data_IF_255397655488
#
_entry.id   IF_255397655488
#
_cell.length_a   1.000
_cell.length_b   1.000
_cell.length_c   1.000
_cell.angle_alpha   90.00
_cell.angle_beta   90.00
_cell.angle_gamma   90.00
#
_symmetry.space_group_name_H-M   'P 1'
#
loop_
_entity.id
_entity.type
_entity.pdbx_description
1 polymer ?
#
# COMPACT_ATOMS: atom_id res chain seq x y z
N UNK A 1 4.07 9.03 22.35
CA UNK A 1 3.29 8.17 21.85
C UNK A 1 2.58 9.16 20.92
N UNK A 2 3.13 8.77 19.67
CA UNK A 2 3.02 9.23 18.22
C UNK A 2 1.72 8.52 17.84
N UNK A 3 0.28 8.82 17.12
CA UNK A 3 -1.14 8.90 17.26
C UNK A 3 -0.88 8.15 15.85
N UNK A 4 -1.96 6.77 15.65
CA UNK A 4 -1.93 5.99 14.97
C UNK A 4 -2.93 6.96 13.56
N UNK A 5 -3.14 8.15 13.55
CA UNK A 5 -3.87 8.84 12.42
C UNK A 5 -2.57 9.42 11.93
N UNK A 6 -1.37 9.59 12.43
CA UNK A 6 0.01 10.31 12.01
C UNK A 6 0.18 9.14 11.45
N UNK A 7 0.35 7.73 11.61
CA UNK A 7 1.38 6.81 10.52
C UNK A 7 0.15 6.73 9.68
N UNK A 8 -0.87 6.52 10.21
CA UNK A 8 -1.65 6.26 8.64
C UNK A 8 -2.13 7.43 7.85
N UNK A 9 -1.48 8.74 7.84
CA UNK A 9 -1.30 9.76 6.69
C UNK A 9 0.02 9.59 6.09
N UNK A 10 1.34 9.32 7.08
CA UNK A 10 2.56 8.77 6.43
C UNK A 10 2.64 8.15 5.68
N UNK A 11 2.00 6.79 5.93
CA UNK A 11 1.81 5.73 4.91
C UNK A 11 1.20 5.86 3.25
N UNK A 12 -0.03 7.01 3.77
CA UNK A 12 -0.99 7.48 2.57
C UNK A 12 0.09 8.20 1.55
N UNK A 13 1.08 8.90 2.40
CA UNK A 13 2.02 9.93 1.59
C UNK A 13 3.08 8.93 0.63
N UNK A 14 3.78 8.05 1.72
CA UNK A 14 4.43 7.27 0.71
C UNK A 14 3.95 6.54 -0.31
N UNK A 15 2.69 5.70 -0.09
CA UNK A 15 1.80 5.12 -1.09
C UNK A 15 1.58 5.93 -2.51
N UNK A 16 1.22 7.28 -2.04
CA UNK A 16 1.09 8.40 -3.31
C UNK A 16 2.32 8.10 -3.90
N UNK A 17 3.65 8.29 -3.40
CA UNK A 17 4.44 8.61 -3.98
C UNK A 17 5.56 7.23 -5.27
N UNK A 18 4.92 6.66 -4.27
CA UNK A 18 5.49 4.88 -4.24
C UNK A 18 5.03 5.00 -5.72
N UNK A 19 3.50 5.02 -6.38
CA UNK A 19 2.62 5.01 -7.12
C UNK A 19 3.10 5.62 -7.88
N UNK A 20 3.03 6.90 -7.93
CA UNK A 20 3.49 8.01 -8.72
C UNK A 20 5.36 7.08 -9.69
N UNK A 21 6.05 7.21 -9.04
CA UNK A 21 6.93 6.14 -9.16
C UNK A 21 6.94 5.05 -10.00
N UNK A 22 6.21 4.48 -9.97
CA UNK A 22 5.47 2.97 -10.02
C UNK A 22 5.14 3.33 -12.05
N UNK A 23 4.35 4.19 -12.19
CA UNK A 23 3.72 4.71 -13.66
C UNK A 23 4.94 5.54 -14.33
N UNK A 24 6.06 6.38 -13.56
CA UNK A 24 6.76 6.99 -14.11
C UNK A 24 7.64 5.89 -14.74
N UNK A 25 8.32 5.04 -13.81
CA UNK A 25 9.56 3.56 -14.75
C UNK A 25 8.32 2.55 -15.46
N UNK A 26 7.31 2.56 -15.60
CA UNK A 26 6.54 1.43 -16.51
C UNK A 26 6.68 0.41 -15.51
N UNK A 27 6.76 0.23 -14.40
CA UNK A 27 7.33 -1.06 -13.48
C UNK A 27 5.56 -1.47 -13.49
N UNK A 28 5.24 -2.98 -13.69
CA UNK A 28 4.29 -4.02 -13.71
C UNK A 28 4.34 -4.31 -12.15
N UNK A 29 3.47 -4.00 -11.13
CA UNK A 29 3.53 -4.07 -9.91
C UNK A 29 3.17 -5.73 -9.65
N UNK A 30 2.27 -6.10 -10.52
CA UNK A 30 1.94 -7.60 -10.66
C UNK A 30 2.57 -8.53 -10.76
N UNK A 31 3.78 -8.41 -11.52
CA UNK A 31 5.02 -9.28 -11.82
C UNK A 31 6.01 -8.57 -11.76
N UNK A 32 6.38 -7.58 -11.21
CA UNK A 32 8.04 -7.02 -10.63
C UNK A 32 7.49 -6.75 -9.31
N UNK A 33 7.90 -7.48 -8.86
CA UNK A 33 7.65 -7.32 -6.91
C UNK A 33 8.24 -7.02 -6.47
N UNK A 34 9.72 -7.45 -7.11
CA UNK A 34 10.92 -7.21 -6.36
C UNK A 34 11.52 -5.83 -6.72
N UNK A 35 10.94 -5.05 -7.85
CA UNK A 35 11.17 -3.79 -8.60
C UNK A 35 10.41 -3.03 -7.53
N UNK A 36 8.87 -3.10 -6.66
CA UNK A 36 8.46 -1.99 -6.18
C UNK A 36 9.09 -2.39 -5.32
N UNK A 37 9.20 -3.51 -4.26
CA UNK A 37 9.80 -3.48 -3.22
C UNK A 37 11.33 -2.60 -2.49
N UNK A 38 11.64 -2.90 -4.30
CA UNK A 38 12.92 -1.54 -4.30
C UNK A 38 12.59 -0.02 -4.15
N UNK A 39 11.55 0.19 -4.87
CA UNK A 39 11.18 1.88 -4.46
C UNK A 39 10.47 2.27 -3.66
N UNK A 40 9.79 1.18 -2.82
CA UNK A 40 9.29 1.44 -1.77
C UNK A 40 10.32 1.85 -0.34
N UNK A 41 11.70 0.48 -0.53
CA UNK A 41 12.44 1.07 0.41
C UNK A 41 13.30 2.33 -0.01
N UNK A 42 13.77 2.60 -1.40
CA UNK A 42 13.77 3.69 -2.04
C UNK A 42 12.94 5.41 -1.23
N UNK A 43 12.06 5.29 -1.48
CA UNK A 43 11.19 6.04 -0.70
C UNK A 43 11.08 6.30 0.72
N UNK A 44 10.89 5.25 1.73
CA UNK A 44 11.27 5.03 3.03
C UNK A 44 12.49 5.88 3.32
N UNK A 45 13.66 5.88 3.07
CA UNK A 45 14.81 6.17 3.38
C UNK A 45 14.45 7.75 3.08
N UNK A 46 14.01 7.87 1.50
CA UNK A 46 14.11 9.38 1.18
C UNK A 46 13.19 10.16 2.65
N UNK A 47 11.88 9.77 2.67
CA UNK A 47 11.19 9.88 4.27
C UNK A 47 11.22 9.95 4.90
N UNK A 48 12.34 9.27 5.51
CA UNK A 48 12.94 9.51 6.83
C UNK A 48 14.14 10.27 7.01
N UNK A 49 14.65 10.69 5.54
CA UNK A 49 15.93 11.77 5.90
C UNK A 49 14.71 13.04 5.68
N UNK A 50 13.74 13.27 5.20
CA UNK A 50 12.79 14.38 5.20
C UNK A 50 12.43 14.41 6.62
N UNK A 51 11.80 13.51 7.49
CA UNK A 51 11.74 13.42 8.70
C UNK A 51 12.57 14.26 9.80
N UNK A 52 13.84 13.48 9.55
CA UNK A 52 15.48 13.91 10.43
C UNK A 52 15.08 15.39 9.82
N UNK A 53 14.43 16.08 8.77
CA UNK A 53 14.85 17.34 9.14
C UNK A 53 13.70 18.23 9.66
N UNK A 54 12.60 17.52 9.42
CA UNK A 54 11.65 18.02 10.53
C UNK A 54 10.44 18.33 9.45
N UNK A 55 11.10 18.20 8.08
CA UNK A 55 10.04 18.47 6.96
C UNK A 55 8.41 17.65 7.08
N UNK A 56 8.55 16.30 6.92
CA UNK A 56 7.54 15.30 7.49
C UNK A 56 7.34 14.42 8.95
N UNK A 57 6.20 14.50 9.40
CA UNK A 57 6.31 13.62 10.67
C UNK A 57 6.92 12.27 10.36
N UNK A 58 7.65 11.63 11.83
CA UNK A 58 8.53 10.42 11.83
C UNK A 58 7.80 9.29 11.44
N UNK A 59 7.96 8.35 11.06
CA UNK A 59 7.35 6.93 10.92
C UNK A 59 7.70 6.47 12.28
N UNK A 60 6.49 5.78 12.87
CA UNK A 60 6.89 5.12 14.30
C UNK A 60 7.97 3.37 14.08
N UNK A 61 7.41 2.71 12.66
CA UNK A 61 7.98 1.78 12.19
C UNK A 61 7.98 1.89 10.55
N UNK A 62 9.07 2.33 10.22
CA UNK A 62 9.53 2.02 8.94
C UNK A 62 9.42 1.34 7.95
N UNK A 63 9.49 0.08 9.04
CA UNK A 63 9.66 -1.59 7.95
C UNK A 63 8.10 -1.71 8.13
N UNK A 64 7.59 -1.78 9.11
CA UNK A 64 5.88 -2.31 9.29
C UNK A 64 5.18 -1.17 7.96
N UNK A 65 5.91 0.21 8.13
CA UNK A 65 5.38 1.69 6.95
C UNK A 65 5.74 0.70 5.79
N UNK A 66 6.29 0.38 4.98
CA UNK A 66 7.12 -0.06 4.04
C UNK A 66 6.42 -1.26 3.56
N UNK A 67 6.28 -2.27 4.39
CA UNK A 67 5.52 -3.45 4.10
C UNK A 67 3.99 -3.09 3.64
N UNK A 68 3.25 -2.08 4.40
CA UNK A 68 2.12 -1.77 4.47
C UNK A 68 1.84 -0.95 2.84
N UNK A 69 2.81 -0.54 1.95
CA UNK A 69 3.19 -0.02 1.42
C UNK A 69 3.03 -0.81 -0.14
N UNK A 70 3.87 -1.86 -0.09
CA UNK A 70 4.27 -2.86 -0.75
C UNK A 70 3.00 -3.65 -0.94
N UNK A 71 2.01 -4.18 0.01
CA UNK A 71 0.37 -4.80 -0.06
C UNK A 71 -0.15 -4.33 -0.57
N UNK A 72 -0.24 -2.50 -0.41
CA UNK A 72 -1.46 -1.44 -1.11
C UNK A 72 -0.99 -1.25 -2.51
N UNK A 73 0.28 -1.10 -2.97
CA UNK A 73 1.07 -1.18 -4.43
C UNK A 73 1.09 -2.39 -5.56
N UNK A 74 1.63 -3.35 -4.87
CA UNK A 74 1.76 -4.69 -5.36
C UNK A 74 0.91 -5.93 -4.98
N UNK A 75 0.30 -5.74 -3.75
CA UNK A 75 -1.05 -6.84 -3.33
C UNK A 75 -2.09 -6.27 -3.71
N UNK A 76 -2.99 -7.52 -3.44
CA UNK A 76 -4.37 -7.40 -3.78
C UNK A 76 -5.29 -6.19 -2.54
N UNK A 77 -4.13 -5.50 -1.96
CA UNK A 77 -4.63 -4.51 -0.59
C UNK A 77 -5.43 -5.30 0.50
N UNK A 78 -6.48 -5.06 0.89
CA UNK A 78 -7.57 -5.89 2.09
C UNK A 78 -7.41 -7.19 1.41
N UNK A 79 -7.33 -7.71 0.09
CA UNK A 79 -8.05 -8.83 -0.22
C UNK A 79 -6.93 -10.08 0.11
N UNK A 80 -5.70 -9.79 -0.14
CA UNK A 80 -4.43 -10.32 -0.15
C UNK A 80 -4.21 -11.43 1.20
N UNK A 81 -4.52 -11.15 2.32
CA UNK A 81 -4.65 -12.42 3.74
C UNK A 81 -5.60 -13.33 2.97
N UNK A 82 -6.84 -13.17 2.63
CA UNK A 82 -7.65 -14.25 1.85
C UNK A 82 -7.08 -15.11 1.04
N UNK A 83 -5.89 -14.53 0.06
CA UNK A 83 -5.42 -15.00 -1.38
C UNK A 83 -4.36 -15.62 -1.07
N UNK A 84 -3.67 -14.93 0.25
CA UNK A 84 -2.21 -16.35 0.68
C UNK A 84 -3.16 -17.49 1.55
N UNK A 85 -4.09 -17.46 2.02
CA UNK A 85 -4.46 -18.17 2.49
C UNK A 85 -4.88 -20.01 1.72
N UNK A 86 -4.22 -20.91 2.20
CA UNK A 86 -3.95 -22.39 1.39
C UNK A 86 -5.53 -23.17 1.37
N UNK A 87 -5.99 -22.48 3.00
CA UNK A 87 -7.58 -23.18 3.27
C UNK A 87 -8.55 -22.78 2.48
N UNK A 88 -8.90 -21.19 1.84
CA UNK A 88 -9.72 -20.53 0.96
C UNK A 88 -9.63 -21.34 -0.03
N UNK A 89 -10.46 -21.57 -0.58
CA UNK A 89 -10.47 -21.88 -2.26
C UNK A 89 -10.97 -21.17 -3.27
N UNK A 90 -11.71 -20.50 -2.23
CA UNK A 90 -12.64 -19.63 -3.63
C UNK A 90 -13.38 -18.04 -2.63
N UNK A 91 -13.12 -17.05 -3.50
CA UNK A 91 -13.82 -15.72 -3.11
C UNK A 91 -14.85 -15.32 -4.12
N UNK A 92 -15.87 -14.38 -3.51
CA UNK A 92 -17.05 -14.43 -4.41
C UNK A 92 -17.12 -12.79 -4.24
N UNK A 93 -17.16 -12.07 -5.06
CA UNK A 93 -17.39 -10.65 -5.57
C UNK A 93 -18.94 -10.69 -6.14
N UNK A 94 -19.54 -9.94 -5.09
CA UNK A 94 -21.24 -9.76 -5.30
C UNK A 94 -21.70 -8.21 -5.95
N UNK A 95 -21.63 -7.65 -6.72
CA UNK A 95 -22.52 -6.43 -6.61
C UNK A 95 -24.21 -6.28 -6.93
N UNK A 96 -24.23 -5.87 -6.18
CA UNK A 96 -26.00 -5.30 -5.91
C UNK A 96 -26.24 -4.13 -6.39
N UNK A 97 -27.10 -4.31 -7.80
CA UNK A 97 -27.93 -3.78 -8.50
C UNK A 97 -28.95 -3.70 -7.89
N UNK A 98 -29.94 -3.08 -6.95
CA UNK A 98 -31.05 -2.94 -6.65
C UNK A 98 -31.68 -1.22 -7.68
N UNK A 99 -31.78 -2.33 -8.83
CA UNK A 99 -33.15 -1.61 -9.57
C UNK A 99 -34.33 -2.66 -9.82
N UNK A 100 -35.27 -2.92 -8.84
CA UNK A 100 -36.33 -3.26 -8.33
C UNK A 100 -37.05 -2.64 -8.50
N UNK A 101 -37.40 -2.38 -9.76
CA UNK A 101 -39.11 -2.71 -10.10
C UNK A 101 -39.86 -3.58 -10.20
N UNK A 102 -40.51 -4.50 -8.57
CA UNK A 102 -41.29 -5.37 -8.67
C UNK A 102 -42.37 -5.08 -10.43
N UNK A 103 -42.16 -6.60 -10.74
CA UNK A 103 -43.69 -6.30 -11.44
C UNK A 103 -44.59 -7.45 -10.43
#
# INVERSE_FOLDING_TARGET
>A
MLDMSTDTHAVGVLEGEVRELVRRRGVDPARDRAAVDQLVRDVVADYETRSALGVVAPLADPTAAGRAVVDAVAGLGPLQPYLDDPEIEEIWIYRSSLNGSYF
#
